data_IF_618301408080
#
_entry.id   IF_618301408080
#
_cell.length_a   1.000
_cell.length_b   1.000
_cell.length_c   1.000
_cell.angle_alpha   90.00
_cell.angle_beta   90.00
_cell.angle_gamma   90.00
#
_symmetry.space_group_name_H-M   'P 1'
#
loop_
_entity.id
_entity.type
_entity.pdbx_description
1 polymer ?
#
# COMPACT_ATOMS: atom_id res chain seq x y z
N UNK A 1 7.90 48.88 -7.21
CA UNK A 1 7.00 48.23 -6.04
C UNK A 1 6.13 46.47 -6.99
N UNK A 2 7.28 45.86 -6.79
CA UNK A 2 6.60 43.92 -6.76
C UNK A 2 7.11 43.44 -6.08
N UNK A 3 7.90 43.69 -4.74
CA UNK A 3 7.58 42.67 -4.51
C UNK A 3 6.56 41.99 -2.90
N UNK A 4 5.97 42.70 -3.04
CA UNK A 4 4.76 43.02 -1.49
C UNK A 4 3.16 42.38 -2.06
N UNK A 5 3.34 42.36 -3.34
CA UNK A 5 2.01 41.60 -4.06
C UNK A 5 2.27 40.45 -3.42
N UNK A 6 3.41 39.77 -3.97
CA UNK A 6 3.88 38.34 -4.43
C UNK A 6 3.63 37.23 -2.51
N UNK A 7 4.39 38.36 -1.64
CA UNK A 7 4.32 38.00 -0.42
C UNK A 7 2.73 37.78 0.09
N UNK A 8 1.98 38.10 -0.33
CA UNK A 8 0.65 38.22 0.54
C UNK A 8 -0.27 37.19 -0.15
N UNK A 9 0.58 36.78 -1.40
CA UNK A 9 -0.51 35.81 -2.49
C UNK A 9 0.07 34.56 -1.94
N UNK A 10 1.37 34.70 -1.24
CA UNK A 10 2.40 32.96 -0.61
C UNK A 10 1.60 33.01 0.92
N UNK A 11 1.84 34.30 1.64
CA UNK A 11 1.18 34.05 2.98
C UNK A 11 -0.24 33.37 2.89
N UNK A 12 -1.12 33.75 1.98
CA UNK A 12 -2.73 33.51 1.20
C UNK A 12 -2.66 31.75 1.62
N UNK A 13 -1.46 31.48 -0.07
CA UNK A 13 -1.25 30.21 -0.33
C UNK A 13 -0.72 29.25 1.33
N UNK A 14 0.20 29.81 1.88
CA UNK A 14 0.64 28.53 3.01
C UNK A 14 -0.64 28.77 3.87
N UNK A 15 -2.00 30.12 4.40
CA UNK A 15 -2.78 29.34 5.03
C UNK A 15 -3.63 28.53 4.47
N UNK A 16 -3.88 28.23 3.43
CA UNK A 16 -4.99 26.94 2.70
C UNK A 16 -3.95 25.84 2.64
N UNK A 17 -2.40 25.47 2.56
CA UNK A 17 -1.95 24.60 3.00
C UNK A 17 -1.88 24.33 4.23
N UNK A 18 -1.77 24.84 4.96
CA UNK A 18 -1.59 24.79 6.76
C UNK A 18 -3.54 24.52 6.95
N UNK A 19 -4.35 24.81 6.25
CA UNK A 19 -5.39 24.23 7.03
C UNK A 19 -5.62 22.80 6.10
N UNK A 20 -5.56 22.89 5.24
CA UNK A 20 -5.44 21.13 4.07
C UNK A 20 -4.50 20.19 5.09
N UNK A 21 -3.22 20.51 5.20
CA UNK A 21 -2.44 20.15 6.46
C UNK A 21 -3.47 19.05 7.57
N UNK A 22 -3.80 20.43 8.29
CA UNK A 22 -4.82 19.75 9.90
C UNK A 22 -5.52 19.10 9.64
N UNK A 23 -6.61 19.32 8.60
CA UNK A 23 -7.60 18.21 7.75
C UNK A 23 -7.40 17.07 7.67
N UNK A 24 -6.12 16.77 7.14
CA UNK A 24 -5.17 15.59 6.92
C UNK A 24 -4.97 14.85 7.77
N UNK A 25 -4.31 15.82 8.40
CA UNK A 25 -3.73 15.38 9.66
C UNK A 25 -5.05 14.80 11.21
N UNK A 26 -6.26 15.87 10.92
CA UNK A 26 -7.60 14.83 11.56
C UNK A 26 -8.21 13.57 11.19
N UNK A 27 -7.78 13.51 9.98
CA UNK A 27 -8.38 12.25 8.72
C UNK A 27 -7.41 11.46 9.21
N UNK A 28 -6.36 11.73 9.51
CA UNK A 28 -4.87 10.46 9.84
C UNK A 28 -5.61 9.86 11.33
N UNK A 29 -5.69 10.88 11.87
CA UNK A 29 -5.76 9.94 13.76
C UNK A 29 -4.57 10.62 14.65
N UNK A 30 -4.97 11.23 15.59
CA UNK A 30 -4.25 11.77 16.52
C UNK A 30 -2.89 11.36 17.14
N UNK A 31 -1.86 11.82 16.56
CA UNK A 31 -1.08 11.00 17.38
C UNK A 31 -0.28 9.73 16.19
N UNK A 32 -0.71 10.01 14.89
CA UNK A 32 -0.54 8.69 13.83
C UNK A 32 0.36 9.52 12.62
N UNK A 33 1.50 8.99 12.44
CA UNK A 33 2.63 8.92 11.57
C UNK A 33 2.27 8.37 9.88
N UNK A 34 2.03 9.21 9.28
CA UNK A 34 1.22 8.58 8.08
C UNK A 34 2.57 7.69 7.04
N UNK A 35 3.68 8.56 7.22
CA UNK A 35 4.70 7.61 6.59
C UNK A 35 5.09 6.70 7.49
N UNK A 36 5.13 6.17 9.02
CA UNK A 36 4.68 5.19 9.47
C UNK A 36 3.46 4.15 8.91
N UNK A 37 2.43 4.52 8.58
CA UNK A 37 1.71 3.86 7.94
C UNK A 37 2.11 3.37 6.78
N UNK A 38 2.03 3.88 6.02
CA UNK A 38 2.50 3.62 4.52
C UNK A 38 3.44 2.82 4.45
N UNK A 39 4.68 2.93 5.59
CA UNK A 39 5.56 2.21 5.16
C UNK A 39 5.31 0.67 5.97
N UNK A 40 4.56 0.62 6.99
CA UNK A 40 4.02 -0.71 7.55
C UNK A 40 3.43 -1.76 6.63
N UNK A 41 2.59 -0.71 6.00
CA UNK A 41 1.67 -1.51 4.71
C UNK A 41 2.54 -1.92 3.72
N UNK A 42 3.49 -1.06 3.15
CA UNK A 42 4.47 -1.96 1.95
C UNK A 42 4.99 -2.62 2.75
N UNK A 43 5.77 -2.99 3.79
CA UNK A 43 6.40 -3.56 4.24
C UNK A 43 5.49 -5.08 3.98
N UNK A 44 4.36 -5.13 4.92
CA UNK A 44 3.41 -5.71 5.07
C UNK A 44 2.99 -6.33 3.47
N UNK A 45 2.92 -5.82 2.83
CA UNK A 45 2.46 -6.16 1.05
C UNK A 45 4.04 -7.16 0.57
N UNK A 46 5.08 -6.54 0.46
CA UNK A 46 5.97 -7.48 0.33
C UNK A 46 6.65 -8.80 0.82
N UNK A 47 5.97 -8.85 2.33
CA UNK A 47 6.40 -10.21 2.77
C UNK A 47 5.12 -10.85 2.40
N UNK A 48 4.20 -10.63 2.10
CA UNK A 48 3.03 -11.18 1.74
C UNK A 48 3.19 -11.60 0.35
N UNK A 49 3.65 -11.05 -0.57
CA UNK A 49 3.88 -10.74 -2.06
C UNK A 49 5.23 -12.70 -2.31
N UNK A 50 6.16 -12.17 -1.29
CA UNK A 50 6.80 -12.85 -1.22
C UNK A 50 6.99 -14.42 -0.61
N UNK A 51 5.92 -14.51 0.58
CA UNK A 51 5.79 -15.49 0.42
C UNK A 51 4.69 -16.44 -0.37
N UNK A 52 3.38 -15.77 -0.99
CA UNK A 52 3.00 -16.36 -1.89
C UNK A 52 3.96 -16.69 -3.11
N UNK A 53 4.86 -15.66 -3.35
CA UNK A 53 5.55 -16.78 -4.66
C UNK A 53 6.25 -17.70 -4.76
N UNK A 54 7.31 -17.86 -3.13
CA UNK A 54 7.55 -19.35 -2.40
C UNK A 54 6.54 -20.05 -2.79
N UNK A 55 5.44 -19.96 -2.29
CA UNK A 55 4.17 -20.63 -2.29
C UNK A 55 3.93 -20.96 -3.43
N UNK A 56 3.71 -20.33 -4.63
CA UNK A 56 3.61 -21.12 -5.50
C UNK A 56 4.46 -21.55 -6.70
N UNK A 57 5.78 -21.31 -5.83
CA UNK A 57 7.15 -22.05 -6.72
C UNK A 57 7.15 -23.39 -6.11
N UNK A 58 6.82 -23.57 -5.32
CA UNK A 58 6.26 -25.12 -4.49
C UNK A 58 5.31 -25.67 -5.08
N UNK A 59 4.12 -25.23 -5.07
CA UNK A 59 2.54 -25.72 -5.71
C UNK A 59 3.01 -25.92 -7.26
N UNK A 60 3.81 -25.32 -8.28
CA UNK A 60 4.55 -25.78 -9.38
C UNK A 60 5.23 -27.18 -9.47
N UNK A 61 6.03 -26.79 -8.73
CA UNK A 61 7.31 -28.12 -8.72
C UNK A 61 5.95 -29.74 -8.06
N UNK A 62 5.14 -29.14 -6.76
CA UNK A 62 4.45 -30.10 -7.00
C UNK A 62 3.59 -30.60 -7.82
N UNK A 63 2.80 -29.56 -8.44
CA UNK A 63 2.19 -30.17 -10.27
C UNK A 63 2.57 -30.82 -10.35
N UNK A 64 4.53 -30.47 -11.22
CA UNK A 64 4.89 -31.51 -12.18
C UNK A 64 5.62 -32.60 -11.07
N UNK A 65 5.29 -32.82 -10.00
CA UNK A 65 5.56 -34.18 -9.58
C UNK A 65 3.98 -35.02 -9.65
N UNK A 66 2.65 -34.62 -9.22
CA UNK A 66 1.63 -35.56 -9.46
C UNK A 66 1.26 -35.24 -10.69
N UNK A 67 1.82 -35.04 -11.94
CA UNK A 67 1.22 -34.76 -13.33
C UNK A 67 0.20 -33.95 -12.89
N UNK A 68 0.12 -33.38 -12.38
CA UNK A 68 -1.21 -32.34 -12.26
C UNK A 68 -1.43 -31.04 -12.63
N UNK A 69 -2.02 -30.22 -12.96
CA UNK A 69 -1.49 -28.87 -13.46
C UNK A 69 -1.89 -27.87 -12.37
N UNK A 70 -1.13 -26.69 -12.11
CA UNK A 70 -1.18 -25.85 -10.95
C UNK A 70 -2.66 -25.55 -10.68
N UNK A 71 -3.51 -25.16 -11.40
CA UNK A 71 -4.64 -25.04 -11.25
C UNK A 71 -5.71 -26.11 -11.15
N UNK A 72 -5.48 -27.27 -10.75
CA UNK A 72 -6.21 -28.60 -10.61
C UNK A 72 -5.78 -28.33 -8.49
N UNK A 73 -4.53 -27.70 -8.24
CA UNK A 73 -3.84 -28.04 -7.45
C UNK A 73 -4.28 -27.20 -6.42
N UNK A 74 -4.28 -25.43 -7.00
CA UNK A 74 -5.65 -24.25 -6.35
C UNK A 74 -6.69 -25.08 -5.91
N UNK A 75 -7.58 -25.39 -7.00
CA UNK A 75 -9.12 -26.08 -6.54
C UNK A 75 -8.98 -27.23 -5.21
N UNK A 76 -8.09 -28.10 -5.29
CA UNK A 76 -7.86 -28.52 -4.40
C UNK A 76 -7.27 -28.93 -3.17
N UNK A 77 -6.55 -27.38 -2.67
CA UNK A 77 -6.18 -27.03 -1.72
C UNK A 77 -6.85 -25.64 -1.29
N UNK A 78 -8.00 -25.28 -1.81
CA UNK A 78 -8.92 -24.36 -1.83
C UNK A 78 -8.54 -22.59 -1.94
N UNK A 79 -7.29 -22.35 -3.05
CA UNK A 79 -6.86 -21.27 -3.36
C UNK A 79 -7.40 -20.59 -4.44
N UNK A 80 -8.58 -20.62 -4.57
CA UNK A 80 -9.51 -19.40 -5.53
C UNK A 80 -9.65 -19.17 -5.80
N UNK A 81 -9.47 -17.81 -6.75
CA UNK A 81 -9.53 -15.75 -6.47
C UNK A 81 -11.13 -15.77 -6.10
N UNK A 82 -11.50 -16.65 -5.32
CA UNK A 82 -12.82 -16.38 -4.75
C UNK A 82 -12.71 -15.80 -2.92
N UNK A 83 -11.98 -14.88 -2.50
CA UNK A 83 -12.79 -14.32 -1.58
C UNK A 83 -12.25 -12.91 -1.71
#
# INVERSE_FOLDING_TARGET
MHATMTSKKQQERIATLESEIQELQAVLGEGEDAEVIVSSHIKLLHRYNESKDAAQILMGRLAAHRGATIRQLHNEYGLTDRD
#
